data_IF_999192116077
#
_entry.id   IF_999192116077
#
_cell.length_a   1.000
_cell.length_b   1.000
_cell.length_c   1.000
_cell.angle_alpha   90.00
_cell.angle_beta   90.00
_cell.angle_gamma   90.00
#
_symmetry.space_group_name_H-M   'P 1'
#
loop_
_entity.id
_entity.type
_entity.pdbx_description
1 polymer ?
#
# COMPACT_ATOMS: atom_id res chain seq x y z
N UNK A 1 11.69 -0.03 0.36
CA UNK A 1 9.94 -0.33 0.44
C UNK A 1 9.92 -0.32 1.14
N UNK A 2 10.36 -0.71 2.74
CA UNK A 2 9.70 -0.88 4.57
C UNK A 2 9.15 0.09 4.45
N UNK A 3 9.72 1.02 4.28
CA UNK A 3 8.88 2.36 4.97
C UNK A 3 7.70 2.53 4.17
N UNK A 4 7.12 2.64 2.95
CA UNK A 4 6.15 2.46 2.43
C UNK A 4 5.17 1.72 2.97
N UNK A 5 5.27 0.07 3.30
CA UNK A 5 4.82 -0.55 3.55
C UNK A 5 4.09 -0.46 5.12
N UNK A 6 5.06 0.22 6.18
CA UNK A 6 4.93 0.51 7.60
C UNK A 6 4.02 1.34 7.56
N UNK A 7 3.66 2.65 6.31
CA UNK A 7 2.98 3.65 6.23
C UNK A 7 1.48 3.32 5.99
N UNK A 8 1.37 2.14 4.87
CA UNK A 8 0.44 1.59 4.67
C UNK A 8 -0.16 0.58 5.58
N UNK A 9 0.21 0.25 6.62
CA UNK A 9 -0.38 -0.59 7.48
C UNK A 9 -0.44 0.10 8.61
N UNK A 10 0.45 1.13 8.63
CA UNK A 10 -0.47 2.43 9.43
C UNK A 10 -2.11 2.71 9.48
N UNK A 11 -1.71 3.00 7.65
CA UNK A 11 -3.41 3.45 7.12
C UNK A 11 -4.40 2.69 7.16
N UNK A 12 -4.37 1.23 6.91
CA UNK A 12 -5.49 0.22 7.07
C UNK A 12 -5.88 0.42 8.69
N UNK A 13 -5.07 0.54 9.46
CA UNK A 13 -5.51 0.43 10.90
C UNK A 13 -6.12 1.51 11.17
N UNK A 14 -5.27 2.73 10.66
CA UNK A 14 -6.50 3.96 11.13
C UNK A 14 -8.09 3.96 10.65
N UNK A 15 -8.11 3.63 9.53
CA UNK A 15 -9.49 2.92 8.24
C UNK A 15 -10.04 1.94 9.32
N UNK A 16 -9.77 0.95 9.95
CA UNK A 16 -10.38 -0.09 10.65
C UNK A 16 -11.00 0.64 11.57
N UNK A 17 -10.06 1.32 12.53
CA UNK A 17 -10.57 1.88 13.49
C UNK A 17 -11.59 2.92 13.57
N UNK A 18 -12.05 3.25 12.17
CA UNK A 18 -13.12 3.87 12.07
C UNK A 18 -12.71 5.48 11.55
N UNK A 19 -11.51 6.24 11.41
CA UNK A 19 -10.89 7.79 11.11
C UNK A 19 -11.45 7.35 10.02
N UNK A 20 -11.52 8.74 9.50
CA UNK A 20 -11.81 9.22 8.49
C UNK A 20 -13.36 8.47 7.46
N UNK A 21 -14.30 8.56 8.10
CA UNK A 21 -15.66 7.49 7.74
C UNK A 21 -15.79 8.09 6.26
N UNK A 22 -15.97 9.50 6.11
CA UNK A 22 -16.45 9.63 4.94
C UNK A 22 -15.11 9.50 3.70
N UNK A 23 -14.13 9.21 4.04
CA UNK A 23 -13.56 8.87 3.02
C UNK A 23 -12.43 7.13 3.06
N UNK A 24 -13.40 6.31 3.90
CA UNK A 24 -12.97 4.67 4.00
C UNK A 24 -12.82 4.66 3.01
N UNK A 25 -13.88 4.76 2.19
CA UNK A 25 -13.48 3.81 0.81
C UNK A 25 -12.75 4.36 -0.45
N UNK A 26 -12.45 5.63 -0.26
CA UNK A 26 -10.80 6.36 -1.11
C UNK A 26 -10.21 5.61 -0.82
N UNK A 27 -9.85 5.65 0.83
CA UNK A 27 -8.28 5.30 1.37
C UNK A 27 -8.27 4.24 1.12
N UNK A 28 -9.58 3.02 1.05
CA UNK A 28 -9.12 1.67 1.26
C UNK A 28 -8.96 1.21 -0.86
N UNK A 29 -9.27 2.17 -1.44
CA UNK A 29 -9.32 1.85 -2.90
C UNK A 29 -7.37 2.17 -3.26
N UNK A 30 -7.16 3.22 -2.61
CA UNK A 30 -5.94 4.17 -2.82
C UNK A 30 -4.54 2.92 -2.01
N UNK A 31 -5.05 2.69 -1.15
CA UNK A 31 -4.12 1.23 -0.39
C UNK A 31 -3.77 0.37 -1.52
N UNK A 32 -5.11 -0.32 -2.07
CA UNK A 32 -5.30 -1.69 -2.54
C UNK A 32 -4.09 -1.11 -3.59
N UNK A 33 -4.48 0.07 -4.42
CA UNK A 33 -3.61 0.46 -5.82
C UNK A 33 -2.03 0.49 -5.29
N UNK A 34 -2.05 1.44 -4.27
CA UNK A 34 -0.42 1.64 -4.12
C UNK A 34 0.38 -0.15 -3.65
N UNK A 35 -0.06 -1.15 -3.02
CA UNK A 35 0.44 -2.60 -2.86
C UNK A 35 -0.20 -3.34 -4.57
N UNK A 36 -0.78 -3.10 -4.94
CA UNK A 36 -0.45 -3.72 -6.71
C UNK A 36 0.89 -2.41 -7.37
N UNK A 37 1.26 -1.46 -7.27
CA UNK A 37 2.31 -0.81 -7.56
C UNK A 37 3.51 -1.31 -6.87
N UNK A 38 3.69 -1.72 -5.50
CA UNK A 38 4.56 -2.09 -4.84
C UNK A 38 4.98 -3.74 -4.89
N UNK A 39 4.08 -4.11 -5.58
CA UNK A 39 4.05 -5.83 -5.89
C UNK A 39 5.07 -5.21 -7.02
N UNK A 40 4.82 -5.04 -8.06
CA UNK A 40 5.38 -4.45 -9.81
C UNK A 40 6.53 -4.04 -9.34
N UNK A 41 6.92 -3.01 -8.81
CA UNK A 41 8.07 -3.02 -8.74
C UNK A 41 9.12 -3.75 -8.20
N UNK A 42 8.31 -4.68 -6.93
CA UNK A 42 9.44 -5.79 -6.11
C UNK A 42 9.36 -6.52 -7.66
N UNK A 43 8.80 -6.93 -8.18
CA UNK A 43 9.02 -7.94 -9.22
C UNK A 43 9.72 -7.28 -10.85
N UNK A 44 9.62 -6.03 -10.96
CA UNK A 44 11.04 -5.57 -11.70
C UNK A 44 12.16 -5.47 -11.07
N UNK A 45 12.38 -5.31 -9.73
CA UNK A 45 13.97 -4.96 -9.34
C UNK A 45 14.32 -6.52 -9.38
N UNK A 46 13.04 -7.40 -9.18
CA UNK A 46 14.05 -8.74 -8.82
C UNK A 46 14.50 -9.17 -10.37
N UNK A 47 13.64 -9.13 -11.61
CA UNK A 47 13.92 -9.31 -12.75
C UNK A 47 15.37 -8.32 -13.00
N UNK A 48 15.31 -7.31 -12.47
CA UNK A 48 16.50 -6.33 -12.97
C UNK A 48 17.95 -6.78 -12.23
N UNK A 49 17.58 -7.42 -11.30
CA UNK A 49 18.69 -8.35 -10.22
C UNK A 49 19.29 -9.37 -10.85
N UNK A 50 18.37 -10.21 -11.37
CA UNK A 50 18.73 -11.45 -12.14
C UNK A 50 19.12 -11.05 -13.77
N UNK A 51 20.02 -9.57 -14.13
CA UNK A 51 20.37 -9.46 -15.50
C UNK A 51 21.88 -9.23 -15.25
#
# INVERSE_FOLDING_TARGET
MQQLDADRAWLLQQIDEGRWPDLRLDLAALERELGQMLTRVGELEEESGSR
#
